data_IF_968295104458
#
_entry.id   IF_968295104458
#
_cell.length_a   1.000
_cell.length_b   1.000
_cell.length_c   1.000
_cell.angle_alpha   90.00
_cell.angle_beta   90.00
_cell.angle_gamma   90.00
#
_symmetry.space_group_name_H-M   'P 1'
#
loop_
_entity.id
_entity.type
_entity.pdbx_description
1 polymer ?
#
# COMPACT_ATOMS: atom_id res chain seq x y z
N UNK A 1 -10.93 -19.05 1.48
CA UNK A 1 -9.94 -19.20 0.43
C UNK A 1 -10.16 -18.13 -0.82
N UNK A 2 -11.18 -18.06 -1.16
CA UNK A 2 -11.49 -18.06 -2.70
C UNK A 2 -11.20 -15.93 -3.05
N UNK A 3 -12.21 -15.59 -1.77
CA UNK A 3 -11.76 -14.06 -1.39
C UNK A 3 -10.09 -13.61 -1.28
N UNK A 4 -9.40 -14.14 -0.73
CA UNK A 4 -7.87 -13.95 -0.72
C UNK A 4 -7.24 -14.14 -1.75
N UNK A 5 -7.60 -15.02 -2.81
CA UNK A 5 -7.30 -15.32 -3.91
C UNK A 5 -7.42 -14.57 -5.27
N UNK A 6 -8.67 -13.49 -4.68
CA UNK A 6 -9.19 -12.76 -5.98
C UNK A 6 -8.99 -11.15 -5.83
N UNK A 7 -8.47 -11.10 -4.26
CA UNK A 7 -8.00 -9.57 -3.56
C UNK A 7 -6.12 -9.72 -4.00
N UNK A 8 -5.65 -10.80 -4.05
CA UNK A 8 -4.30 -10.78 -4.48
C UNK A 8 -4.25 -10.73 -5.92
N UNK A 9 -4.66 -11.34 -7.11
CA UNK A 9 -4.78 -10.84 -8.65
C UNK A 9 -5.67 -9.49 -8.65
N UNK A 10 -6.30 -8.68 -8.12
CA UNK A 10 -6.77 -7.88 -8.11
C UNK A 10 -5.36 -6.49 -7.53
N UNK A 11 -4.93 -6.92 -6.80
CA UNK A 11 -3.37 -6.10 -6.20
C UNK A 11 -2.29 -6.38 -7.02
N UNK A 12 -2.33 -7.33 -7.70
CA UNK A 12 -0.76 -7.62 -8.94
C UNK A 12 -0.96 -7.03 -9.70
N UNK A 13 -2.11 -6.64 -10.75
CA UNK A 13 -2.87 -5.86 -11.62
C UNK A 13 -2.14 -4.12 -11.25
N UNK A 14 -3.10 -3.93 -10.38
CA UNK A 14 -2.78 -2.54 -9.54
C UNK A 14 -1.38 -2.10 -9.43
N UNK A 15 -0.37 -3.07 -9.13
CA UNK A 15 0.84 -2.57 -9.26
C UNK A 15 1.88 -2.78 -10.00
N UNK A 16 1.46 -3.90 -11.14
CA UNK A 16 2.13 -3.55 -12.50
C UNK A 16 1.87 -2.02 -13.17
N UNK A 17 0.75 -2.26 -13.13
CA UNK A 17 0.39 -0.81 -13.60
C UNK A 17 0.77 0.81 -12.91
N UNK A 18 0.90 0.38 -12.01
CA UNK A 18 2.05 1.76 -10.86
C UNK A 18 3.70 1.62 -11.57
N UNK A 19 4.05 0.42 -11.53
CA UNK A 19 5.50 0.48 -11.79
C UNK A 19 5.87 0.78 -13.69
N UNK A 20 4.46 0.57 -14.26
CA UNK A 20 4.84 1.11 -15.74
C UNK A 20 4.94 2.41 -15.78
N UNK A 21 3.79 2.89 -14.82
CA UNK A 21 4.06 4.67 -14.77
C UNK A 21 5.32 5.32 -14.46
N UNK A 22 6.19 4.94 -13.91
CA UNK A 22 7.92 5.11 -14.10
C UNK A 22 8.42 5.40 -15.08
N UNK A 23 8.55 4.17 -15.69
CA UNK A 23 9.11 4.36 -17.06
C UNK A 23 9.32 5.48 -18.37
N UNK A 24 8.30 6.45 -18.51
CA UNK A 24 8.49 7.41 -19.01
C UNK A 24 8.93 8.74 -18.83
N UNK A 25 9.37 9.26 -18.25
CA UNK A 25 9.36 10.73 -17.44
C UNK A 25 11.28 10.96 -16.92
N UNK A 26 11.81 11.38 -17.30
CA UNK A 26 12.67 11.96 -16.40
C UNK A 26 12.66 13.21 -15.69
N UNK A 27 12.44 13.70 -14.56
CA UNK A 27 12.46 14.85 -13.97
C UNK A 27 12.65 14.76 -11.88
N UNK A 28 14.04 15.29 -12.23
CA UNK A 28 14.47 15.28 -11.31
C UNK A 28 13.94 15.90 -9.82
N UNK A 29 12.89 16.77 -9.78
CA UNK A 29 11.61 17.30 -9.15
C UNK A 29 11.03 15.61 -8.39
N UNK A 30 10.58 15.11 -9.58
CA UNK A 30 9.82 13.94 -8.95
C UNK A 30 9.93 12.80 -8.32
N UNK A 31 11.32 12.74 -8.39
CA UNK A 31 12.15 11.46 -8.15
C UNK A 31 12.37 11.57 -6.51
N UNK A 32 12.39 13.14 -5.98
CA UNK A 32 12.03 13.10 -3.89
C UNK A 32 10.41 12.73 -3.73
N UNK A 33 9.89 13.21 -4.01
CA UNK A 33 8.21 12.95 -4.08
C UNK A 33 7.70 11.43 -3.91
N UNK A 34 8.58 10.74 -5.53
CA UNK A 34 8.43 8.93 -5.66
C UNK A 34 9.18 8.39 -4.57
N UNK A 35 10.36 8.82 -3.73
CA UNK A 35 10.86 8.17 -2.86
C UNK A 35 9.66 8.35 -1.67
N UNK A 36 9.00 9.54 -1.34
CA UNK A 36 8.28 9.73 0.11
C UNK A 36 6.57 8.75 -0.17
N UNK A 37 6.40 8.87 -1.68
CA UNK A 37 5.05 8.19 -1.77
C UNK A 37 5.73 6.93 -1.63
N UNK A 38 6.63 6.43 -2.06
CA UNK A 38 6.66 4.95 -1.63
C UNK A 38 6.89 4.38 -0.69
N UNK A 39 7.70 5.29 0.18
CA UNK A 39 7.34 5.18 1.65
C UNK A 39 6.24 5.21 2.40
N UNK A 40 4.87 6.45 2.22
CA UNK A 40 4.08 6.11 2.35
C UNK A 40 3.36 4.67 2.38
N UNK A 41 2.97 4.34 0.71
CA UNK A 41 3.10 3.04 0.09
C UNK A 41 3.30 1.90 0.87
N UNK A 42 4.66 1.60 1.32
CA UNK A 42 5.01 0.34 1.94
C UNK A 42 4.98 0.42 3.63
N UNK A 43 5.11 2.15 4.35
CA UNK A 43 4.23 1.78 5.48
C UNK A 43 3.05 1.92 5.76
N UNK A 44 2.36 2.00 4.52
CA UNK A 44 0.44 2.30 5.02
C UNK A 44 0.22 0.38 4.37
N UNK A 45 0.68 -0.31 3.46
CA UNK A 45 0.86 -1.62 3.54
C UNK A 45 1.49 -2.61 4.42
N UNK A 46 2.75 -2.02 5.59
CA UNK A 46 3.18 -2.98 6.50
C UNK A 46 2.28 -2.94 7.52
N UNK A 47 1.41 -1.17 7.75
CA UNK A 47 0.42 -1.06 8.90
C UNK A 47 -0.91 -1.62 8.76
N UNK A 48 -1.33 -2.07 7.41
CA UNK A 48 -1.99 -2.68 7.23
C UNK A 48 -2.46 -4.01 7.28
N UNK A 49 -1.24 -5.11 6.91
CA UNK A 49 -0.82 -6.28 7.08
C UNK A 49 -0.65 -6.36 8.56
N UNK A 50 -0.14 -5.95 9.00
CA UNK A 50 0.70 -6.23 10.72
C UNK A 50 -0.23 -6.34 11.38
N UNK A 51 -1.48 -5.83 11.81
CA UNK A 51 -2.77 -5.78 12.29
C UNK A 51 -3.59 -7.05 12.28
N UNK A 52 -3.26 -7.67 10.87
CA UNK A 52 -4.46 -8.61 10.52
C UNK A 52 -3.73 -9.89 10.72
N UNK A 53 -2.09 -9.84 10.76
CA UNK A 53 -1.24 -10.99 10.62
C UNK A 53 -0.79 -11.63 12.62
N UNK A 54 -1.08 -10.42 12.71
CA UNK A 54 -1.00 -10.46 14.50
C UNK A 54 -2.22 -10.55 14.97
N UNK A 55 -3.62 -10.57 14.68
CA UNK A 55 -4.85 -10.88 14.58
C UNK A 55 -5.22 -12.35 14.25
N UNK A 56 -4.36 -12.77 13.37
CA UNK A 56 -4.53 -13.98 12.53
C UNK A 56 -3.81 -15.08 13.86
N UNK A 57 -2.42 -14.72 14.31
CA UNK A 57 -2.02 -15.51 15.34
C UNK A 57 -2.47 -15.50 16.69
N UNK A 58 -2.70 -14.45 17.52
CA UNK A 58 -2.75 -14.30 18.64
C UNK A 58 -4.90 -14.00 19.01
N UNK A 59 -5.60 -14.26 17.82
CA UNK A 59 -6.75 -14.05 17.81
C UNK A 59 -7.37 -12.72 18.79
N UNK A 60 -6.66 -11.81 18.75
CA UNK A 60 -7.01 -10.67 19.71
C UNK A 60 -7.29 -9.42 18.57
N UNK A 61 -8.82 -8.80 18.48
CA UNK A 61 -8.63 -7.72 17.68
C UNK A 61 -8.39 -6.58 17.95
N UNK A 62 -7.86 -6.42 19.22
CA UNK A 62 -7.44 -4.92 19.57
C UNK A 62 -6.87 -3.71 18.50
N UNK A 63 -5.74 -4.81 18.17
CA UNK A 63 -4.88 -3.82 17.35
C UNK A 63 -5.90 -3.65 15.97
N UNK A 64 -6.90 -4.38 15.57
CA UNK A 64 -7.43 -4.05 13.66
C UNK A 64 -8.05 -2.36 13.54
N UNK A 65 -8.00 -2.03 15.08
CA UNK A 65 -7.68 0.02 15.08
C UNK A 65 -6.65 -0.08 14.00
N UNK A 66 -5.44 -0.45 14.12
CA UNK A 66 -4.65 0.06 13.32
C UNK A 66 -4.48 -0.25 11.75
N UNK A 67 -5.41 -1.13 10.93
CA UNK A 67 -5.69 -1.10 10.07
C UNK A 67 -6.31 -0.47 9.26
N UNK A 68 -7.54 0.86 9.87
CA UNK A 68 -8.01 1.92 9.03
C UNK A 68 -6.69 3.11 8.86
N UNK A 69 -5.67 3.04 9.75
CA UNK A 69 -4.59 3.85 9.33
C UNK A 69 -3.57 3.49 8.58
N UNK A 70 -3.46 2.01 8.13
CA UNK A 70 -2.52 2.16 7.11
C UNK A 70 -3.14 2.62 6.21
N UNK A 71 -5.02 1.86 5.94
CA UNK A 71 -5.43 2.17 4.92
C UNK A 71 -5.70 3.17 4.73
N UNK A 72 -5.36 4.25 5.40
CA UNK A 72 -5.43 5.70 4.85
C UNK A 72 -4.07 6.46 4.27
N UNK A 73 -3.24 5.90 4.93
CA UNK A 73 -1.56 5.85 4.75
C UNK A 73 -1.72 5.54 3.40
N UNK A 74 -1.88 4.42 2.65
CA UNK A 74 -1.87 3.70 1.39
C UNK A 74 -2.84 4.89 0.14
N UNK A 75 -4.18 5.27 1.08
CA UNK A 75 -4.80 5.85 -0.24
C UNK A 75 -4.31 7.54 -0.75
N UNK A 76 -3.16 7.92 0.17
CA UNK A 76 -2.56 9.24 0.56
C UNK A 76 -1.04 8.42 0.25
N UNK A 77 -0.56 8.02 -0.13
CA UNK A 77 0.80 7.19 -0.96
C UNK A 77 0.63 7.36 -2.71
N UNK A 78 -0.70 7.09 -2.95
CA UNK A 78 -1.62 7.04 -4.32
C UNK A 78 -1.46 8.33 -4.57
N UNK A 79 -2.08 9.12 -4.25
CA UNK A 79 -2.74 10.46 -4.45
C UNK A 79 -1.13 11.51 -4.26
N UNK A 80 -0.72 11.12 -3.71
CA UNK A 80 1.05 11.85 -3.48
C UNK A 80 1.78 11.02 -5.01
N UNK A 81 1.47 10.38 -5.81
CA UNK A 81 2.30 9.83 -7.38
C UNK A 81 1.12 10.38 -8.16
N UNK A 82 0.01 11.04 -7.80
CA UNK A 82 -1.09 11.21 -8.96
C UNK A 82 -1.15 12.92 -9.53
N UNK A 83 -0.43 13.69 -8.18
CA UNK A 83 -0.09 14.92 -8.08
C UNK A 83 0.80 15.04 -8.46
#
# INVERSE_FOLDING_TARGET
MVWLRVGALSGSVAVAAAAYGAHGFRRSDRDDYQKEAGALLSAGMTLFCGPFYYFAVTGDPSLNRAAPVGGTLLILGWAAMAL
#
